data_IF_751870208833
#
_entry.id   IF_751870208833
#
_cell.length_a   1.000
_cell.length_b   1.000
_cell.length_c   1.000
_cell.angle_alpha   90.00
_cell.angle_beta   90.00
_cell.angle_gamma   90.00
#
_symmetry.space_group_name_H-M   'P 1'
#
loop_
_entity.id
_entity.type
_entity.pdbx_description
1 polymer ?
#
# COMPACT_ATOMS: atom_id res chain seq x y z
N UNK A 1 3.38 10.04 -17.77
CA UNK A 1 3.94 9.00 -17.00
C UNK A 1 3.30 8.35 -16.16
N UNK A 2 3.79 7.62 -15.32
CA UNK A 2 2.78 6.56 -14.07
C UNK A 2 3.44 7.51 -12.58
N UNK A 3 2.34 8.07 -12.09
CA UNK A 3 2.42 8.23 -10.61
C UNK A 3 3.12 7.29 -9.88
N UNK A 4 4.11 7.66 -8.96
CA UNK A 4 4.72 6.06 -8.18
C UNK A 4 3.75 6.75 -6.81
N UNK A 5 3.65 4.71 -6.92
CA UNK A 5 2.57 5.22 -5.14
C UNK A 5 3.44 3.85 -3.93
N UNK A 6 3.00 3.82 -3.15
CA UNK A 6 2.99 3.02 -1.84
C UNK A 6 1.98 1.96 -1.92
N UNK A 7 2.27 0.48 -1.58
CA UNK A 7 1.26 -0.23 -1.15
C UNK A 7 1.52 -0.72 0.38
N UNK A 8 0.31 -0.43 1.50
CA UNK A 8 0.85 -0.63 2.24
C UNK A 8 -0.34 -1.86 2.88
N UNK A 9 0.27 -3.43 2.71
CA UNK A 9 -0.40 -4.49 3.33
C UNK A 9 -0.94 -4.78 4.90
N UNK A 10 -2.19 -4.10 5.26
CA UNK A 10 -2.81 -3.78 6.60
C UNK A 10 -3.00 -5.58 7.28
N UNK A 11 -2.45 -5.97 8.33
CA UNK A 11 -2.69 -7.87 8.75
C UNK A 11 -1.78 -8.42 7.95
N UNK A 12 -0.55 -7.90 7.63
CA UNK A 12 0.43 -8.70 7.04
C UNK A 12 1.45 -9.48 8.43
N UNK A 13 1.02 -9.15 9.26
CA UNK A 13 2.07 -9.87 10.73
C UNK A 13 3.37 -9.85 10.20
N UNK A 14 3.63 -8.41 9.83
CA UNK A 14 5.36 -8.09 9.61
C UNK A 14 5.70 -9.54 8.69
N UNK A 15 5.05 -10.05 8.13
CA UNK A 15 5.25 -11.60 7.25
C UNK A 15 5.48 -10.89 5.79
N UNK A 16 6.98 -10.63 5.19
CA UNK A 16 7.53 -10.40 3.68
C UNK A 16 6.50 -11.21 2.87
N UNK A 17 6.59 -13.00 3.18
CA UNK A 17 6.30 -13.77 2.22
C UNK A 17 4.91 -13.74 1.91
N UNK A 18 3.81 -13.23 2.53
CA UNK A 18 2.77 -12.80 2.33
C UNK A 18 2.54 -11.46 1.46
N UNK A 19 3.52 -10.49 1.70
CA UNK A 19 2.65 -9.01 0.59
C UNK A 19 3.61 -9.45 -0.66
N UNK A 20 4.90 -10.84 -0.62
CA UNK A 20 5.38 -11.39 -2.24
C UNK A 20 4.64 -11.84 -3.06
N UNK A 21 3.94 -12.88 -2.07
CA UNK A 21 2.13 -13.47 -2.68
C UNK A 21 1.51 -12.83 -2.77
N UNK A 22 0.87 -11.96 -2.48
CA UNK A 22 0.08 -11.37 -2.58
C UNK A 22 -0.21 -10.05 -4.31
N UNK A 23 1.66 -9.66 -3.77
CA UNK A 23 2.34 -8.69 -5.39
C UNK A 23 2.25 -9.76 -6.71
N UNK A 24 2.46 -10.92 -6.39
CA UNK A 24 2.44 -12.25 -7.38
C UNK A 24 1.07 -12.38 -8.06
N UNK A 25 0.09 -12.98 -7.23
CA UNK A 25 -1.45 -13.50 -7.56
C UNK A 25 -2.23 -11.35 -8.69
N UNK A 26 -1.98 -10.54 -7.77
CA UNK A 26 -2.09 -8.89 -7.61
C UNK A 26 -1.80 -8.63 -9.62
N UNK A 27 -0.89 -9.70 -9.66
CA UNK A 27 0.23 -9.23 -10.90
C UNK A 27 0.96 -7.84 -10.92
N UNK A 28 1.76 -7.35 -9.91
CA UNK A 28 2.24 -6.57 -9.53
C UNK A 28 3.62 -6.86 -10.64
N UNK A 29 4.19 -6.28 -11.68
CA UNK A 29 5.73 -6.21 -12.32
C UNK A 29 6.91 -6.06 -10.99
N UNK A 30 7.07 -6.94 -11.46
CA UNK A 30 8.50 -6.93 -10.46
C UNK A 30 9.01 -5.72 -10.62
N UNK A 31 9.68 -5.27 -12.28
CA UNK A 31 10.57 -3.96 -12.26
C UNK A 31 9.53 -3.31 -12.37
N UNK A 32 8.47 -2.69 -11.36
CA UNK A 32 7.77 -1.58 -10.87
C UNK A 32 8.07 -1.45 -9.54
N UNK A 33 8.66 -2.61 -8.66
CA UNK A 33 9.01 -2.67 -7.48
C UNK A 33 10.82 -2.03 -7.57
N UNK A 34 11.32 -2.76 -8.39
CA UNK A 34 13.39 -2.84 -8.61
C UNK A 34 12.88 -1.07 -8.62
N UNK A 35 11.89 -0.75 -9.20
CA UNK A 35 12.78 0.77 -9.84
C UNK A 35 11.83 2.02 -9.02
N UNK A 36 11.14 1.09 -8.02
CA UNK A 36 10.43 2.27 -7.32
C UNK A 36 9.32 2.58 -7.33
N UNK A 37 8.80 2.84 -8.77
CA UNK A 37 7.58 2.72 -9.05
C UNK A 37 6.34 2.29 -8.76
N UNK A 38 6.33 1.35 -7.33
CA UNK A 38 5.77 0.44 -6.99
C UNK A 38 6.25 0.41 -5.66
N UNK A 39 6.10 1.42 -4.25
CA UNK A 39 7.03 0.58 -2.95
C UNK A 39 6.08 -0.70 -2.29
N UNK A 40 6.05 -2.09 -1.76
CA UNK A 40 5.67 -3.14 -0.99
C UNK A 40 5.96 -2.51 0.47
N UNK A 41 5.11 -2.55 1.28
CA UNK A 41 5.22 -2.01 2.94
C UNK A 41 4.12 -2.74 3.86
N UNK A 42 4.56 -3.28 5.03
CA UNK A 42 3.39 -3.51 6.05
C UNK A 42 2.84 -2.32 6.87
N UNK A 43 1.48 -2.19 6.71
CA UNK A 43 0.94 -1.26 6.82
C UNK A 43 1.17 -0.66 8.27
N UNK A 44 1.96 -1.38 9.58
CA UNK A 44 2.22 -1.35 11.06
C UNK A 44 1.12 -0.66 11.88
N UNK A 45 0.09 -0.41 11.31
CA UNK A 45 -1.18 0.17 12.08
C UNK A 45 -1.40 0.92 11.78
N UNK A 46 -0.67 2.21 10.75
CA UNK A 46 -1.28 2.80 9.67
C UNK A 46 -2.64 3.40 9.49
N UNK A 47 -3.36 2.29 8.89
CA UNK A 47 -4.78 2.09 8.67
C UNK A 47 -5.45 2.84 9.25
N UNK A 48 -5.31 2.36 10.70
CA UNK A 48 -6.11 2.72 11.95
C UNK A 48 -5.81 4.11 12.42
N UNK A 49 -4.33 4.27 12.56
CA UNK A 49 -3.83 5.66 12.70
C UNK A 49 -4.60 6.84 11.46
N UNK A 50 -4.75 6.37 10.65
CA UNK A 50 -5.73 7.38 9.39
C UNK A 50 -6.84 7.96 9.73
N UNK A 51 -7.52 6.89 10.87
CA UNK A 51 -9.02 6.80 11.08
C UNK A 51 -10.12 7.25 10.07
N UNK A 52 -9.79 7.08 8.47
CA UNK A 52 -10.62 7.26 7.32
C UNK A 52 -11.70 6.46 7.52
N UNK A 53 -11.95 5.11 8.37
CA UNK A 53 -13.10 4.20 8.10
C UNK A 53 -13.39 3.61 6.50
N UNK A 54 -13.91 2.58 6.48
CA UNK A 54 -14.55 2.09 5.27
C UNK A 54 -13.46 0.51 5.11
N UNK A 55 -14.15 0.35 4.02
CA UNK A 55 -13.32 -1.49 3.38
C UNK A 55 -12.19 -1.16 2.94
N UNK A 56 -11.26 -2.19 2.81
CA UNK A 56 -9.99 -2.14 1.89
C UNK A 56 -10.61 -2.99 0.56
N UNK A 57 -9.60 -2.41 -0.32
CA UNK A 57 -8.62 -1.81 -0.55
C UNK A 57 -9.08 -0.21 -0.81
N UNK A 58 -8.02 0.72 -0.32
CA UNK A 58 -8.42 2.16 -0.04
C UNK A 58 -7.25 2.83 -0.73
N UNK A 59 -7.48 3.67 -1.59
CA UNK A 59 -6.75 4.77 -2.23
C UNK A 59 -6.61 6.20 -1.39
N UNK A 60 -5.46 6.58 -0.56
CA UNK A 60 -5.70 7.56 0.04
C UNK A 60 -4.09 8.49 -0.29
N UNK A 61 -4.50 9.90 -0.17
CA UNK A 61 -3.62 10.75 -0.31
C UNK A 61 -3.55 11.86 0.33
N UNK A 62 -2.54 12.11 0.75
CA UNK A 62 -2.10 13.49 1.56
C UNK A 62 -2.74 14.74 0.50
N UNK A 63 -3.52 15.04 1.29
CA UNK A 63 -4.21 16.94 0.76
C UNK A 63 -4.10 17.56 2.31
N UNK A 64 -2.89 18.77 1.87
CA UNK A 64 -2.59 20.16 3.18
C UNK A 64 -2.87 19.41 4.36
N UNK A 65 -1.65 18.44 4.47
CA UNK A 65 -1.24 17.39 5.83
C UNK A 65 -2.28 16.81 6.24
N UNK A 66 -3.38 16.71 5.05
CA UNK A 66 -4.62 15.49 6.28
C UNK A 66 -4.82 14.10 4.55
N UNK A 67 -4.82 13.24 5.46
CA UNK A 67 -5.22 11.71 4.40
C UNK A 67 -6.83 12.03 3.87
N UNK A 68 -6.47 11.93 2.93
CA UNK A 68 -8.12 11.49 2.32
C UNK A 68 -8.26 10.53 1.61
N UNK A 69 -9.94 10.24 1.57
CA UNK A 69 -9.81 9.06 1.22
C UNK A 69 -9.95 9.79 -0.33
N UNK A 70 -9.75 8.94 -1.90
CA UNK A 70 -10.02 9.37 -3.51
C UNK A 70 -11.38 8.79 -3.53
#
# INVERSE_FOLDING_TARGET
QKQPFDVYMVGSQNDDERIRNWAIVSGIDPANVRTRQITLNHDGGRWLGLSLGGELPAVVREVNGQWLRQ
#
